data_IF_187304685875
#
_entry.id   IF_187304685875
#
_cell.length_a   1.000
_cell.length_b   1.000
_cell.length_c   1.000
_cell.angle_alpha   90.00
_cell.angle_beta   90.00
_cell.angle_gamma   90.00
#
_symmetry.space_group_name_H-M   'P 1'
#
loop_
_entity.id
_entity.type
_entity.pdbx_description
1 polymer ?
#
# COMPACT_ATOMS: atom_id res chain seq x y z
N UNK A 1 -2.75 -15.82 24.32
CA UNK A 1 -2.41 -16.75 22.97
C UNK A 1 -2.62 -15.87 22.05
N UNK A 2 -1.22 -15.58 21.15
CA UNK A 2 -1.62 -14.63 19.56
C UNK A 2 -2.52 -14.78 18.98
N UNK A 3 -3.03 -14.41 17.99
CA UNK A 3 -4.04 -14.36 17.33
C UNK A 3 -3.68 -13.12 15.83
N UNK A 4 -4.08 -13.58 14.64
CA UNK A 4 -3.76 -12.73 13.94
C UNK A 4 -5.27 -12.22 13.47
N UNK A 5 -5.05 -10.95 12.70
CA UNK A 5 -6.29 -10.14 12.43
C UNK A 5 -6.33 -9.42 10.60
N UNK A 6 -6.58 -10.28 9.80
CA UNK A 6 -6.57 -9.25 8.55
C UNK A 6 -7.82 -8.91 7.83
N UNK A 7 -7.67 -8.17 7.94
CA UNK A 7 -8.42 -6.50 7.12
C UNK A 7 -8.34 -6.75 5.25
N UNK A 8 -9.43 -6.86 4.91
CA UNK A 8 -9.81 -6.89 3.68
C UNK A 8 -10.72 -5.79 2.78
N UNK A 9 -10.02 -5.02 1.93
CA UNK A 9 -11.03 -4.16 1.25
C UNK A 9 -10.81 -4.60 -0.07
N UNK A 10 -12.28 -4.24 -0.38
CA UNK A 10 -12.88 -5.03 -1.69
C UNK A 10 -13.80 -4.32 -2.63
N UNK A 11 -13.75 -4.42 -3.55
CA UNK A 11 -14.86 -3.57 -4.93
C UNK A 11 -16.24 -3.77 -4.39
N UNK A 12 -16.73 -4.86 -3.52
CA UNK A 12 -18.10 -5.10 -2.77
C UNK A 12 -18.71 -4.84 -1.06
N UNK A 13 -17.33 -4.71 0.00
CA UNK A 13 -17.61 -4.52 1.26
C UNK A 13 -15.80 -4.81 1.72
N UNK A 14 -16.15 -4.77 3.24
CA UNK A 14 -14.58 -5.08 3.78
C UNK A 14 -15.19 -6.70 4.81
N UNK A 15 -13.89 -7.28 4.85
CA UNK A 15 -13.83 -8.24 5.54
C UNK A 15 -12.98 -8.07 6.46
N UNK A 16 -13.58 -8.81 7.54
CA UNK A 16 -12.21 -8.83 9.02
C UNK A 16 -12.22 -10.64 9.01
N UNK A 17 -10.95 -10.99 8.99
CA UNK A 17 -10.65 -12.68 9.51
C UNK A 17 -10.47 -12.91 10.28
N UNK A 18 -9.75 -13.75 11.42
CA UNK A 18 -9.39 -14.22 12.46
C UNK A 18 -8.68 -15.12 12.68
N UNK A 19 -7.41 -15.52 12.97
CA UNK A 19 -6.78 -16.88 13.23
C UNK A 19 -6.41 -16.97 14.44
N UNK A 20 -6.20 -17.71 15.21
CA UNK A 20 -4.81 -18.17 16.69
C UNK A 20 -3.46 -18.12 15.71
N UNK A 21 -2.64 -18.49 16.44
CA UNK A 21 -1.19 -17.65 15.71
C UNK A 21 -0.82 -19.22 14.56
N UNK A 22 -1.36 -20.32 14.82
CA UNK A 22 -1.40 -21.56 13.90
C UNK A 22 -2.12 -21.10 12.56
N UNK A 23 -2.68 -20.38 12.36
CA UNK A 23 -3.09 -19.52 11.19
C UNK A 23 -3.35 -20.30 10.26
N UNK A 24 -4.50 -21.69 10.69
CA UNK A 24 -5.00 -23.34 9.77
C UNK A 24 -6.75 -23.13 10.10
N UNK A 25 -6.90 -22.05 10.93
CA UNK A 25 -8.72 -22.00 10.82
C UNK A 25 -8.90 -21.03 11.01
N UNK A 26 -10.22 -20.05 10.13
CA UNK A 26 -10.44 -18.99 10.29
C UNK A 26 -11.59 -18.60 10.21
N UNK A 27 -11.93 -17.31 11.22
CA UNK A 27 -13.32 -16.95 11.06
C UNK A 27 -13.19 -15.38 10.00
N UNK A 28 -13.81 -15.77 9.27
CA UNK A 28 -14.58 -14.61 8.32
C UNK A 28 -15.65 -13.85 8.60
N UNK A 29 -15.60 -12.14 8.96
CA UNK A 29 -16.74 -11.83 9.17
C UNK A 29 -17.02 -10.46 8.10
N UNK A 30 -18.16 -10.56 7.84
CA UNK A 30 -18.54 -9.46 6.71
C UNK A 30 -19.82 -9.96 5.29
N UNK A 31 -20.03 -9.76 4.20
CA UNK A 31 -19.31 -8.14 4.09
C UNK A 31 -20.09 -6.87 5.21
N UNK A 32 -19.04 -6.05 5.65
CA UNK A 32 -19.33 -4.67 6.06
C UNK A 32 -19.44 -4.08 4.94
N UNK A 33 -19.85 -2.85 5.37
CA UNK A 33 -20.46 -2.35 4.14
C UNK A 33 -20.82 -2.56 2.49
N UNK A 34 -21.54 -3.47 2.31
CA UNK A 34 -22.54 -4.29 1.73
C UNK A 34 -22.45 -3.78 0.11
N UNK A 35 -21.51 -3.71 -0.71
CA UNK A 35 -21.82 -3.02 -1.95
C UNK A 35 -21.25 -1.78 -1.88
N UNK A 36 -20.52 -1.00 -1.12
CA UNK A 36 -19.59 -0.13 -1.37
C UNK A 36 -18.12 -0.65 -1.78
N UNK A 37 -17.34 0.34 -2.44
CA UNK A 37 -15.61 0.21 -3.02
C UNK A 37 -15.16 0.41 -1.00
N UNK A 38 -14.24 -0.51 -0.29
CA UNK A 38 -12.93 -0.09 0.66
C UNK A 38 -11.79 -0.53 0.19
N UNK A 39 -11.68 0.91 -0.18
CA UNK A 39 -9.69 1.11 -0.86
C UNK A 39 -8.89 0.54 0.00
N UNK A 40 -9.20 0.94 1.46
CA UNK A 40 -8.33 0.52 2.28
C UNK A 40 -8.71 0.54 3.60
N UNK A 41 -8.19 -0.33 4.23
CA UNK A 41 -8.49 -0.47 6.36
C UNK A 41 -7.02 -0.78 6.62
N UNK A 42 -7.11 0.03 7.67
CA UNK A 42 -5.88 -0.08 8.82
C UNK A 42 -6.23 -0.04 10.08
N UNK A 43 -5.83 -0.83 10.97
CA UNK A 43 -5.93 -0.71 12.14
C UNK A 43 -4.55 0.11 13.27
N UNK A 44 -4.88 0.41 14.27
CA UNK A 44 -3.69 1.24 15.02
C UNK A 44 -2.48 0.25 15.17
N UNK A 45 -1.60 0.75 15.49
CA UNK A 45 -0.44 -0.62 16.18
C UNK A 45 -0.62 -0.09 17.46
N UNK A 46 -0.56 0.54 18.06
CA UNK A 46 -0.77 0.72 19.78
C UNK A 46 -2.16 0.64 19.95
N UNK A 47 -3.30 0.60 19.32
CA UNK A 47 -4.75 0.49 19.80
C UNK A 47 -5.28 -0.36 18.42
N UNK A 48 -4.96 -1.48 18.92
CA UNK A 48 -5.37 -2.42 17.70
C UNK A 48 -7.23 -2.78 17.57
N UNK A 49 -7.68 -2.57 18.52
CA UNK A 49 -8.97 -2.22 18.55
C UNK A 49 -9.50 -0.97 17.57
N UNK A 50 -8.95 -0.52 17.45
CA UNK A 50 -8.92 1.02 16.72
C UNK A 50 -9.02 0.30 14.96
N UNK A 51 -10.13 0.73 14.14
CA UNK A 51 -9.50 0.54 12.97
C UNK A 51 -10.35 1.71 11.76
N UNK A 52 -9.52 1.98 10.87
CA UNK A 52 -10.19 3.03 9.77
C UNK A 52 -10.43 2.45 9.00
N UNK A 53 -11.73 2.76 7.93
CA UNK A 53 -11.90 1.60 6.75
C UNK A 53 -12.37 3.26 5.35
N UNK A 54 -11.81 2.90 4.47
CA UNK A 54 -11.83 4.30 3.24
C UNK A 54 -12.80 3.60 2.39
N UNK A 55 -14.09 4.11 2.85
CA UNK A 55 -15.73 4.01 1.42
C UNK A 55 -15.29 4.68 0.80
N UNK A 56 -15.47 4.67 -0.74
CA UNK A 56 -15.83 5.46 -1.51
C UNK A 56 -16.86 4.85 -2.47
N UNK A 57 -17.85 5.54 -3.25
CA UNK A 57 -18.68 4.98 -4.35
C UNK A 57 -18.72 6.21 -5.32
N UNK A 58 -19.07 6.17 -6.82
CA UNK A 58 -19.24 6.73 -7.78
C UNK A 58 -19.94 7.99 -7.25
N UNK A 59 -21.64 7.95 -6.52
CA UNK A 59 -22.21 8.30 -6.29
C UNK A 59 -22.25 8.96 -5.13
N UNK A 60 -21.81 8.42 -4.15
CA UNK A 60 -21.84 9.31 -2.68
C UNK A 60 -20.70 9.65 -2.60
N UNK A 61 -19.45 9.33 -2.81
CA UNK A 61 -18.18 10.21 -2.63
C UNK A 61 -17.66 9.23 -1.59
N UNK A 62 -16.48 9.72 -1.21
CA UNK A 62 -15.73 9.59 0.11
C UNK A 62 -16.53 9.19 1.65
N UNK A 63 -16.79 7.90 2.11
CA UNK A 63 -16.86 8.12 3.61
C UNK A 63 -16.00 7.36 4.64
N UNK A 64 -15.34 8.31 5.41
CA UNK A 64 -14.98 7.53 6.21
C UNK A 64 -15.49 6.70 7.34
N UNK A 65 -15.20 5.49 8.14
CA UNK A 65 -15.32 4.83 9.32
C UNK A 65 -14.49 4.35 9.60
N UNK A 66 -14.60 4.54 11.67
CA UNK A 66 -14.27 3.69 12.31
C UNK A 66 -14.74 2.99 13.08
N UNK A 67 -14.04 1.94 13.35
CA UNK A 67 -13.92 0.93 14.29
C UNK A 67 -13.52 1.12 15.49
N UNK A 68 -14.06 1.49 16.54
CA UNK A 68 -13.20 0.86 18.23
C UNK A 68 -13.15 -0.42 19.14
N UNK A 69 -13.98 -1.65 18.49
CA UNK A 69 -14.30 -2.78 19.00
C UNK A 69 -13.43 -3.92 18.15
N UNK A 70 -12.50 -3.44 16.97
CA UNK A 70 -11.64 -4.72 16.45
C UNK A 70 -12.39 -4.84 15.22
N UNK A 71 -13.18 -3.91 14.79
CA UNK A 71 -13.99 -4.16 13.53
C UNK A 71 -15.83 -4.92 13.29
N UNK A 72 -16.23 -4.80 15.14
CA UNK A 72 -17.56 -5.66 15.25
C UNK A 72 -18.46 -4.75 14.78
N UNK A 73 -18.17 -3.43 15.17
CA UNK A 73 -19.04 -2.20 14.58
C UNK A 73 -18.58 -1.27 14.29
N UNK A 74 -18.90 0.04 13.84
CA UNK A 74 -18.62 0.76 12.82
C UNK A 74 -19.27 1.87 12.90
N UNK A 75 -18.43 3.12 12.96
CA UNK A 75 -19.63 4.70 12.94
C UNK A 75 -19.14 5.62 12.06
N UNK A 76 -19.42 6.10 10.93
CA UNK A 76 -19.00 7.30 9.87
C UNK A 76 -18.30 8.29 10.82
N UNK A 77 -17.44 8.90 10.51
CA UNK A 77 -16.35 9.67 10.76
C UNK A 77 -16.22 10.74 10.08
N UNK A 78 -15.31 12.15 10.43
CA UNK A 78 -15.16 13.30 9.57
C UNK A 78 -14.76 12.43 8.34
N UNK A 79 -15.45 13.50 7.55
CA UNK A 79 -15.48 13.23 6.04
C UNK A 79 -15.34 14.56 5.53
N UNK A 80 -14.95 16.02 5.77
CA UNK A 80 -14.03 17.01 5.15
C UNK A 80 -12.40 17.21 4.71
N UNK A 81 -12.59 17.23 3.64
CA UNK A 81 -11.25 16.76 3.13
C UNK A 81 -11.21 18.47 2.75
N UNK A 82 -10.74 19.53 3.08
CA UNK A 82 -10.76 20.79 2.90
C UNK A 82 -8.84 21.07 2.44
N UNK A 83 -8.64 21.12 0.79
CA UNK A 83 -7.11 22.19 1.18
C UNK A 83 -6.78 23.28 1.58
N UNK A 84 -6.15 23.22 2.42
CA UNK A 84 -5.50 24.56 2.76
C UNK A 84 -4.87 25.57 1.60
N UNK A 85 -4.99 26.87 2.06
CA UNK A 85 -4.75 27.93 0.50
C UNK A 85 -5.41 28.10 -0.38
N UNK A 86 -4.40 27.93 -1.20
CA UNK A 86 -5.21 28.26 -3.16
C UNK A 86 -5.17 27.11 -3.42
N UNK A 87 -5.97 26.21 -4.08
CA UNK A 87 -5.53 25.71 -4.57
C UNK A 87 -4.72 25.75 -6.21
N UNK A 88 -4.01 25.30 -6.17
CA UNK A 88 -3.52 24.97 -7.33
C UNK A 88 -3.33 24.04 -8.57
N UNK A 89 -2.80 23.47 -9.53
CA UNK A 89 -3.07 22.65 -10.93
C UNK A 89 -2.20 21.92 -11.05
N UNK A 90 -2.21 20.64 -11.47
CA UNK A 90 -1.27 19.33 -11.55
C UNK A 90 -1.87 19.47 -13.54
N UNK A 91 -0.90 18.14 -14.04
CA UNK A 91 -1.01 17.95 -15.57
C UNK A 91 -2.33 17.11 -15.66
N UNK A 92 -3.14 16.80 -16.88
CA UNK A 92 -4.50 16.07 -17.38
C UNK A 92 -3.77 14.93 -17.93
N UNK A 93 -4.50 13.68 -18.54
CA UNK A 93 -4.00 12.80 -19.15
C UNK A 93 -3.60 13.76 -20.77
N UNK A 94 -4.11 14.61 -20.84
CA UNK A 94 -4.26 15.63 -22.58
C UNK A 94 -3.00 16.30 -22.05
N UNK A 95 -2.18 16.69 -21.43
CA UNK A 95 -1.61 17.48 -20.49
C UNK A 95 -1.90 18.97 -20.32
N UNK A 96 -3.37 19.38 -20.52
CA UNK A 96 -4.07 20.31 -19.60
C UNK A 96 -3.82 20.47 -18.62
N UNK A 97 -4.10 21.65 -17.92
CA UNK A 97 -3.58 22.23 -16.37
C UNK A 97 -4.80 21.44 -15.84
N UNK A 98 -4.94 20.80 -14.71
CA UNK A 98 -6.25 20.54 -13.98
C UNK A 98 -6.52 20.79 -12.68
N UNK A 99 -7.52 21.76 -12.06
CA UNK A 99 -7.35 21.55 -10.35
C UNK A 99 -6.94 20.86 -9.35
N UNK A 100 -6.41 20.74 -8.59
CA UNK A 100 -6.26 19.15 -7.85
C UNK A 100 -7.54 19.55 -7.19
N UNK A 101 -8.24 18.06 -7.24
CA UNK A 101 -9.46 17.59 -6.54
C UNK A 101 -9.51 16.25 -5.74
N UNK A 102 -10.35 16.78 -4.14
CA UNK A 102 -10.14 15.64 -3.32
C UNK A 102 -11.56 14.50 -4.02
N UNK A 103 -11.05 13.38 -4.42
CA UNK A 103 -12.01 12.06 -5.05
C UNK A 103 -12.42 11.62 -3.52
N UNK A 104 -11.30 10.99 -3.43
CA UNK A 104 -10.73 9.85 -2.26
C UNK A 104 -9.95 9.64 -1.29
N UNK A 105 -10.18 8.66 -0.20
CA UNK A 105 -8.81 8.50 0.36
C UNK A 105 -8.25 7.11 -0.16
N UNK A 106 -7.14 7.06 -0.49
CA UNK A 106 -6.67 5.89 -0.92
C UNK A 106 -6.21 5.02 0.14
N UNK A 107 -5.37 5.34 1.49
CA UNK A 107 -4.05 4.49 2.10
C UNK A 107 -4.81 5.64 3.04
N UNK A 108 -4.92 4.76 4.60
CA UNK A 108 -4.64 5.23 5.72
C UNK A 108 -3.71 4.71 6.53
N UNK A 109 -2.75 5.74 6.89
CA UNK A 109 -1.35 5.34 7.67
C UNK A 109 -1.60 5.34 9.28
N UNK A 110 -1.99 4.66 10.60
CA UNK A 110 -2.32 4.90 11.77
C UNK A 110 -0.22 5.32 12.56
N UNK A 111 -0.94 6.24 13.49
CA UNK A 111 0.96 6.40 14.05
C UNK A 111 1.16 5.66 14.71
N UNK A 112 2.19 5.31 14.79
CA UNK A 112 2.86 4.23 15.59
C UNK A 112 3.38 4.46 16.82
N UNK A 113 2.58 6.14 17.59
CA UNK A 113 2.59 6.18 18.83
C UNK A 113 1.80 6.98 19.32
N UNK A 114 0.48 7.10 18.69
CA UNK A 114 -0.68 7.33 18.87
C UNK A 114 -1.90 7.31 18.60
N UNK A 115 -3.19 6.69 19.55
CA UNK A 115 -4.03 5.81 18.79
C UNK A 115 -5.11 6.69 18.04
N UNK A 116 -5.00 8.29 18.17
CA UNK A 116 -5.81 9.00 17.40
C UNK A 116 -5.18 9.57 16.57
N UNK A 117 -4.14 9.81 16.43
CA UNK A 117 -3.68 10.05 15.39
C UNK A 117 -3.46 8.86 13.76
N UNK A 118 -3.70 9.56 12.74
CA UNK A 118 -3.95 8.96 11.09
C UNK A 118 -3.69 9.45 10.38
N UNK A 119 -2.93 9.18 9.14
CA UNK A 119 -2.23 10.04 8.02
C UNK A 119 -3.92 9.61 6.69
N UNK A 120 -3.84 10.08 6.12
CA UNK A 120 -4.90 10.04 4.91
C UNK A 120 -3.99 10.21 3.71
N UNK A 121 -3.57 9.32 2.74
CA UNK A 121 -3.85 9.92 1.22
C UNK A 121 -4.28 9.70 0.51
N UNK A 122 -4.28 10.71 -0.50
CA UNK A 122 -6.09 10.66 -1.03
C UNK A 122 -5.47 10.96 -2.46
N UNK A 123 -6.37 10.97 -3.60
CA UNK A 123 -6.90 11.23 -4.67
C UNK A 123 -7.53 12.68 -4.98
N UNK A 124 -6.86 13.75 -5.34
CA UNK A 124 -5.64 13.79 -5.84
C UNK A 124 -4.66 14.03 -4.49
N UNK A 125 -3.35 13.74 -5.32
CA UNK A 125 -1.75 13.60 -4.37
C UNK A 125 -1.92 14.86 -3.32
N UNK A 126 -2.64 14.46 -2.21
CA UNK A 126 -2.50 15.32 -1.24
C UNK A 126 -2.28 14.33 0.38
N UNK A 127 -1.89 15.02 1.17
CA UNK A 127 -1.74 14.47 2.86
C UNK A 127 -2.58 14.91 3.80
N UNK A 128 -3.50 14.30 4.60
CA UNK A 128 -4.60 14.51 5.47
C UNK A 128 -3.93 13.41 6.96
N UNK A 129 -4.01 14.70 7.87
CA UNK A 129 -3.78 14.20 9.11
C UNK A 129 -4.69 14.50 10.28
N UNK A 130 -5.35 13.54 10.54
CA UNK A 130 -6.10 14.19 12.04
C UNK A 130 -5.55 13.56 13.16
N UNK A 131 -6.06 14.09 14.48
CA UNK A 131 -5.07 13.74 15.62
C UNK A 131 -6.53 13.61 16.57
N UNK A 132 -7.81 13.44 16.53
CA UNK A 132 -8.80 13.03 17.16
C UNK A 132 -9.51 11.50 17.01
N UNK A 133 -8.89 11.02 15.94
CA UNK A 133 -8.97 9.20 15.76
C UNK A 133 -10.37 9.78 14.42
N UNK A 134 -10.02 10.37 13.79
CA UNK A 134 -10.34 10.31 12.09
C UNK A 134 -11.79 11.89 12.40
N UNK A 135 -11.88 12.58 13.52
CA UNK A 135 -13.21 12.83 13.59
C UNK A 135 -13.12 14.44 13.34
N UNK A 136 -12.06 14.81 12.46
CA UNK A 136 -11.57 15.88 12.01
C UNK A 136 -10.30 15.63 11.31
N UNK A 137 -10.13 16.67 9.91
CA UNK A 137 -9.09 16.16 9.05
C UNK A 137 -8.80 17.41 8.64
N UNK A 138 -7.15 17.78 8.56
CA UNK A 138 -6.11 18.93 8.29
C UNK A 138 -5.22 18.36 6.95
N UNK A 139 -5.40 19.18 6.16
CA UNK A 139 -4.26 19.14 5.04
C UNK A 139 -2.90 19.28 5.51
N UNK A 140 -1.91 18.32 5.28
CA UNK A 140 -0.49 18.90 4.95
C UNK A 140 0.07 19.31 3.66
N UNK A 141 -0.06 20.49 3.63
CA UNK A 141 -0.02 20.72 2.20
C UNK A 141 1.18 20.66 1.62
N UNK A 142 2.76 20.83 2.46
CA UNK A 142 3.84 20.71 1.75
C UNK A 142 3.89 19.69 0.50
N UNK A 143 3.48 18.82 0.80
CA UNK A 143 3.53 17.93 -0.85
C UNK A 143 2.72 18.29 -1.97
N UNK A 144 1.51 18.62 -1.74
CA UNK A 144 0.75 19.67 -2.93
C UNK A 144 1.39 20.51 -3.60
N UNK A 145 2.11 21.38 -2.47
CA UNK A 145 2.66 23.17 -2.71
C UNK A 145 4.10 22.83 -3.53
N UNK A 146 4.89 21.23 -2.95
CA UNK A 146 6.54 21.08 -3.43
C UNK A 146 6.26 21.43 -5.07
N UNK A 147 7.14 22.19 -5.46
CA UNK A 147 7.64 23.02 -6.41
C UNK A 147 7.57 22.30 -7.77
N UNK A 148 7.54 21.34 -7.93
CA UNK A 148 7.07 20.11 -9.35
C UNK A 148 5.54 19.67 -9.22
N UNK A 149 4.85 19.91 -8.37
CA UNK A 149 3.37 19.94 -7.78
C UNK A 149 2.61 19.88 -9.04
N UNK A 150 2.92 21.15 -9.82
CA UNK A 150 1.91 21.14 -11.31
C UNK A 150 2.45 20.49 -12.64
N UNK A 151 3.76 19.94 -12.31
CA UNK A 151 3.96 19.13 -13.29
C UNK A 151 3.48 18.12 -13.00
N UNK A 152 2.79 17.03 -12.61
CA UNK A 152 2.67 16.27 -11.90
C UNK A 152 1.19 15.47 -13.02
N UNK A 153 0.88 14.29 -13.28
CA UNK A 153 0.18 13.75 -14.37
C UNK A 153 -0.50 12.00 -13.99
N UNK A 154 -1.50 11.99 -14.12
CA UNK A 154 -1.90 10.97 -13.51
C UNK A 154 -1.55 9.93 -14.38
N UNK A 155 -1.58 8.28 -13.49
CA UNK A 155 -1.03 7.21 -14.05
C UNK A 155 -2.65 6.54 -14.62
N UNK A 156 -2.57 5.34 -14.89
CA UNK A 156 -3.94 5.04 -15.53
C UNK A 156 -4.71 4.67 -13.77
N UNK A 157 -4.02 4.27 -12.73
CA UNK A 157 -4.68 4.70 -11.32
C UNK A 157 -5.48 5.50 -11.00
N UNK A 158 -5.34 6.46 -11.66
CA UNK A 158 -5.27 8.57 -10.82
C UNK A 158 -4.35 9.10 -10.49
N UNK A 159 -4.21 10.13 -10.06
CA UNK A 159 -3.06 10.72 -9.01
C UNK A 159 -3.06 10.52 -7.68
N UNK A 160 -2.94 9.18 -7.10
CA UNK A 160 -2.88 8.90 -6.19
C UNK A 160 -1.95 8.72 -5.18
N UNK A 161 -1.73 9.58 -4.03
CA UNK A 161 -0.99 9.15 -2.48
C UNK A 161 -1.35 7.64 -2.14
N UNK A 162 -0.26 7.25 -2.33
CA UNK A 162 -1.19 5.45 -2.05
C UNK A 162 0.45 4.85 -0.82
N UNK A 163 1.33 5.13 -0.77
CA UNK A 163 2.39 4.62 0.30
C UNK A 163 2.61 6.19 1.33
N UNK A 164 2.46 5.58 2.45
CA UNK A 164 2.84 6.43 3.63
C UNK A 164 3.71 5.86 4.27
N UNK A 165 4.86 6.02 5.13
CA UNK A 165 5.94 5.15 5.90
C UNK A 165 6.26 6.05 6.91
N UNK A 166 5.83 5.89 8.33
CA UNK A 166 6.04 6.58 9.14
C UNK A 166 7.66 5.98 9.62
N UNK A 167 8.66 6.78 9.79
CA UNK A 167 10.10 6.31 10.65
C UNK A 167 9.88 5.71 12.39
N UNK A 168 9.78 4.26 12.24
CA UNK A 168 9.92 4.28 13.81
C UNK A 168 10.90 4.60 14.47
N UNK A 169 12.16 4.98 13.88
CA UNK A 169 13.73 5.72 14.71
C UNK A 169 13.51 7.25 14.85
N UNK A 170 13.30 7.56 14.06
CA UNK A 170 13.46 9.32 13.37
C UNK A 170 11.86 9.82 13.29
N UNK A 171 11.59 9.97 14.23
CA UNK A 171 9.80 10.67 14.29
C UNK A 171 9.15 11.25 13.08
N UNK A 172 10.16 12.27 12.68
CA UNK A 172 9.88 13.10 12.06
C UNK A 172 10.19 12.96 10.66
N UNK A 173 10.40 12.05 10.50
CA UNK A 173 10.94 11.33 9.08
C UNK A 173 9.44 10.83 8.44
N UNK A 174 9.26 10.40 7.39
CA UNK A 174 8.31 9.88 6.78
C UNK A 174 8.58 9.91 5.31
N UNK A 175 8.12 8.73 4.65
CA UNK A 175 8.22 8.60 3.19
C UNK A 175 6.51 8.77 2.39
N UNK A 176 6.51 8.94 0.86
CA UNK A 176 5.57 8.94 0.37
C UNK A 176 5.86 8.55 -0.86
N UNK A 177 4.59 7.85 -1.62
CA UNK A 177 4.50 7.67 -3.04
C UNK A 177 3.53 7.81 -3.51
N UNK A 178 3.37 8.52 -4.63
CA UNK A 178 2.40 8.87 -5.62
C UNK A 178 2.44 8.37 -6.81
N UNK A 179 1.60 8.02 -7.73
CA UNK A 179 1.55 7.52 -8.69
C UNK A 179 0.28 8.22 -9.83
N UNK A 180 1.11 9.16 -10.77
CA UNK A 180 2.40 9.12 -11.42
C UNK A 180 2.91 10.92 -10.68
N UNK A 181 4.17 10.55 -9.88
CA UNK A 181 5.17 11.97 -9.52
C UNK A 181 6.37 11.21 -9.30
N UNK A 182 6.74 10.14 -8.45
CA UNK A 182 7.41 9.63 -7.87
C UNK A 182 7.63 9.20 -6.69
N UNK A 183 8.57 9.30 -5.62
CA UNK A 183 8.48 9.09 -4.37
C UNK A 183 9.55 10.33 -3.44
N UNK A 184 8.94 10.44 -2.30
CA UNK A 184 9.23 11.85 -1.12
C UNK A 184 9.40 11.42 -0.40
N UNK A 185 10.36 12.31 0.81
CA UNK A 185 10.50 12.32 1.59
C UNK A 185 10.22 13.62 2.29
N UNK A 186 10.01 13.83 4.30
CA UNK A 186 9.82 14.80 4.72
C UNK A 186 11.03 14.20 5.76
N UNK A 187 11.30 15.29 6.26
CA UNK A 187 12.13 15.37 7.70
C UNK A 187 11.92 15.96 9.06
N UNK A 188 10.23 16.55 8.42
CA UNK A 188 9.97 17.69 9.47
C UNK A 188 8.27 17.33 10.04
N UNK A 189 8.02 15.82 10.05
CA UNK A 189 6.69 15.45 10.41
C UNK A 189 5.38 16.17 8.68
N UNK A 190 6.09 15.97 7.50
CA UNK A 190 5.22 16.15 6.46
C UNK A 190 4.87 17.80 5.92
N UNK A 191 5.71 18.49 6.42
CA UNK A 191 5.69 19.56 6.41
C UNK A 191 6.31 20.18 5.12
N UNK A 192 7.56 19.46 4.94
CA UNK A 192 8.40 19.96 3.47
C UNK A 192 8.66 18.85 2.91
N UNK A 193 8.89 18.32 1.86
CA UNK A 193 8.79 17.34 0.75
C UNK A 193 10.28 17.60 -0.12
N UNK A 194 11.26 16.32 0.04
CA UNK A 194 12.14 16.16 -1.25
C UNK A 194 11.99 15.10 -2.09
N UNK A 195 11.67 15.16 -3.39
CA UNK A 195 11.63 14.28 -4.41
C UNK A 195 12.92 13.47 -3.83
N UNK A 196 13.08 11.80 -3.80
CA UNK A 196 13.90 10.94 -3.75
C UNK A 196 13.75 9.97 -4.97
N UNK A 197 14.63 10.10 -6.00
CA UNK A 197 14.19 9.62 -7.27
C UNK A 197 15.18 9.74 -7.81
N UNK A 198 16.24 9.84 -7.13
CA UNK A 198 17.40 9.81 -8.18
C UNK A 198 17.73 7.72 -7.93
N UNK A 199 18.62 7.35 -9.86
CA UNK A 199 18.78 6.40 -9.76
C UNK A 199 17.54 5.66 -10.29
N UNK A 200 16.50 6.13 -10.14
CA UNK A 200 15.23 5.52 -11.40
C UNK A 200 15.21 6.21 -12.81
N UNK A 201 15.26 5.28 -13.48
CA UNK A 201 14.51 5.29 -14.61
C UNK A 201 13.71 4.93 -15.41
N UNK A 202 12.62 5.79 -16.54
CA UNK A 202 11.85 5.43 -17.33
C UNK A 202 12.24 5.91 -18.47
N UNK A 203 12.27 5.10 -19.52
CA UNK A 203 12.22 4.81 -21.41
C UNK A 203 10.93 5.67 -21.73
N UNK A 204 9.66 5.56 -21.52
CA UNK A 204 8.30 5.91 -21.84
C UNK A 204 8.27 7.84 -21.20
N UNK A 205 9.19 8.00 -20.42
CA UNK A 205 9.16 9.31 -20.30
C UNK A 205 10.06 11.14 -21.16
N UNK A 206 9.38 11.63 -21.42
CA UNK A 206 10.66 12.91 -22.33
C UNK A 206 12.06 12.67 -21.69
N UNK A 207 11.87 12.54 -20.34
CA UNK A 207 13.20 12.62 -20.05
C UNK A 207 13.00 11.30 -18.76
N UNK A 208 13.96 9.97 -19.21
CA UNK A 208 14.06 8.88 -18.77
C UNK A 208 14.59 9.27 -17.52
N UNK A 209 15.30 9.99 -16.60
CA UNK A 209 15.98 10.48 -15.66
C UNK A 209 15.06 11.29 -14.80
N UNK A 210 14.28 11.83 -14.79
CA UNK A 210 13.78 13.40 -14.45
C UNK A 210 13.50 13.15 -12.77
N UNK A 211 13.35 14.06 -12.47
CA UNK A 211 13.90 13.85 -10.52
C UNK A 211 11.84 13.66 -10.59
N UNK A 212 11.04 13.60 -11.28
CA UNK A 212 9.70 13.34 -10.71
C UNK A 212 9.26 12.76 -12.05
N UNK A 213 7.37 12.58 -12.32
CA UNK A 213 6.86 11.40 -13.24
C UNK A 213 6.65 10.16 -12.81
N UNK A 214 8.08 9.80 -12.37
CA UNK A 214 7.99 8.30 -12.28
C UNK A 214 6.74 7.64 -12.05
N UNK A 215 6.41 6.21 -11.98
CA UNK A 215 4.69 5.52 -11.76
C UNK A 215 5.32 4.96 -10.66
N UNK A 216 5.66 5.06 -8.77
CA UNK A 216 5.58 4.03 -8.33
C UNK A 216 4.33 3.40 -7.24
N UNK A 217 5.05 1.92 -7.49
CA UNK A 217 3.52 1.37 -7.03
C UNK A 217 3.39 1.00 -5.62
N UNK A 218 4.12 0.65 -5.04
CA UNK A 218 4.76 0.53 -3.70
C UNK A 218 5.92 0.80 -2.87
N UNK A 219 6.33 1.25 -1.54
CA UNK A 219 7.48 1.31 -0.99
C UNK A 219 7.29 0.78 0.40
N UNK A 220 8.12 -0.44 0.72
CA UNK A 220 8.42 -1.37 1.79
C UNK A 220 9.08 -0.63 2.44
N UNK A 221 9.48 -1.03 3.91
CA UNK A 221 10.47 -0.27 4.89
C UNK A 221 10.56 -1.11 6.08
N UNK A 222 11.75 -2.04 6.57
CA UNK A 222 11.88 -2.66 7.86
C UNK A 222 11.94 -2.25 8.72
N UNK A 223 11.39 -2.31 9.95
CA UNK A 223 11.22 -1.19 10.79
C UNK A 223 12.85 -1.09 11.69
N UNK A 224 13.46 -2.07 11.62
CA UNK A 224 14.92 -2.15 12.31
C UNK A 224 16.43 -1.36 11.18
N UNK A 225 15.67 -1.62 10.04
CA UNK A 225 16.95 -0.90 9.61
C UNK A 225 16.22 0.14 8.07
N UNK A 226 15.16 1.49 8.80
CA UNK A 226 14.66 2.81 8.18
C UNK A 226 15.41 3.50 7.08
N UNK A 227 16.47 3.18 6.61
CA UNK A 227 17.70 3.50 5.58
C UNK A 227 17.26 3.03 4.45
N UNK A 228 16.81 1.82 4.55
CA UNK A 228 16.77 0.78 3.43
C UNK A 228 15.27 0.46 3.21
N UNK A 229 15.18 0.84 2.00
CA UNK A 229 13.45 0.56 1.37
C UNK A 229 13.90 -0.06 0.32
N UNK A 230 12.72 -0.67 -0.25
CA UNK A 230 12.36 -1.57 -1.86
C UNK A 230 11.49 -1.54 -1.81
N UNK A 231 11.19 -0.94 -3.51
CA UNK A 231 10.05 -0.11 -3.90
C UNK A 231 9.99 -1.33 -5.39
N UNK A 232 8.78 -1.74 -5.76
CA UNK A 232 7.81 -2.03 -6.99
C UNK A 232 7.96 -0.77 -7.43
N UNK A 233 8.18 -0.60 -8.52
CA UNK A 233 8.21 0.51 -9.74
C UNK A 233 7.44 0.24 -10.57
N UNK A 234 6.56 0.90 -11.50
CA UNK A 234 5.56 0.55 -12.73
C UNK A 234 6.56 -0.47 -13.49
N UNK A 235 8.28 -0.46 -14.10
CA UNK A 235 8.71 -1.50 -13.97
C UNK A 235 10.14 -1.01 -13.48
N UNK A 236 10.97 -2.39 -12.98
CA UNK A 236 11.95 -2.42 -11.73
C UNK A 236 11.40 -2.83 -10.31
N UNK A 237 11.99 -3.49 -9.95
CA UNK A 237 12.33 -3.74 -8.22
C UNK A 237 13.27 -3.22 -7.98
N UNK A 238 13.16 -1.95 -7.17
CA UNK A 238 14.80 -0.88 -6.53
C UNK A 238 14.48 -1.52 -4.95
N UNK A 239 16.24 -0.62 -4.66
CA UNK A 239 16.45 -0.71 -3.41
C UNK A 239 16.98 0.43 -3.55
N UNK A 240 16.83 0.96 -2.05
CA UNK A 240 18.06 2.56 -1.44
C UNK A 240 18.20 2.07 -0.21
N UNK A 241 19.48 2.08 0.42
CA UNK A 241 20.54 1.78 1.41
C UNK A 241 20.64 2.99 2.10
N UNK A 242 20.35 4.15 1.45
CA UNK A 242 20.57 5.29 2.15
C UNK A 242 18.99 6.24 2.15
N UNK A 243 17.90 5.90 2.28
CA UNK A 243 16.72 6.73 2.66
C UNK A 243 16.11 6.99 1.39
N UNK A 244 16.63 6.20 0.27
CA UNK A 244 16.01 7.25 -1.05
C UNK A 244 16.96 8.49 -2.17
N UNK A 245 18.01 8.20 -1.29
CA UNK A 245 19.10 9.55 -1.70
C UNK A 245 19.73 8.54 -3.21
N UNK A 246 19.49 7.29 -3.04
CA UNK A 246 19.90 6.64 -4.88
C UNK A 246 19.02 5.52 -4.65
N UNK A 247 18.63 5.39 -5.55
CA UNK A 247 18.27 3.65 -5.75
C UNK A 247 19.04 2.98 -6.87
N UNK A 248 18.54 1.52 -6.36
CA UNK A 248 19.26 0.58 -7.84
C UNK A 248 18.33 -0.43 -7.79
N UNK A 249 18.76 -0.94 -8.92
CA UNK A 249 17.69 -1.74 -9.67
C UNK A 249 18.23 -2.89 -8.88
N UNK A 250 17.17 -4.32 -8.63
CA UNK A 250 17.59 -5.36 -7.95
C UNK A 250 16.15 -6.56 -8.57
N UNK A 251 15.63 -6.13 -10.01
CA UNK A 251 14.89 -6.74 -10.37
C UNK A 251 15.70 -8.53 -10.81
N UNK A 252 16.91 -8.44 -11.14
CA UNK A 252 17.55 -9.89 -11.18
C UNK A 252 17.13 -10.60 -12.09
N UNK A 253 16.77 -11.73 -11.34
CA UNK A 253 16.28 -13.14 -12.25
C UNK A 253 14.76 -13.24 -11.82
N UNK A 254 13.99 -12.42 -11.57
CA UNK A 254 12.73 -12.30 -11.95
C UNK A 254 11.98 -12.46 -13.69
N UNK A 255 10.89 -13.11 -13.69
CA UNK A 255 10.40 -13.29 -14.94
C UNK A 255 9.80 -12.16 -15.76
N UNK A 256 9.53 -11.64 -15.04
CA UNK A 256 9.39 -9.95 -14.99
C UNK A 256 9.55 -8.79 -14.10
N UNK A 257 10.03 -7.52 -14.93
CA UNK A 257 10.03 -6.29 -13.77
C UNK A 257 8.75 -5.69 -13.43
N UNK A 258 7.85 -5.71 -14.07
CA UNK A 258 6.15 -5.31 -13.48
C UNK A 258 5.81 -6.16 -12.67
N UNK A 259 4.93 -5.39 -11.58
CA UNK A 259 4.03 -5.60 -10.34
C UNK A 259 3.48 -4.78 -9.70
N UNK A 260 2.78 -4.84 -8.26
CA UNK A 260 2.41 -3.43 -7.67
C UNK A 260 2.91 -4.09 -6.24
N UNK A 261 3.11 -5.33 -5.46
CA UNK A 261 2.95 -5.16 -3.97
C UNK A 261 4.58 -5.66 -4.18
N UNK A 262 5.01 -5.20 -3.12
CA UNK A 262 6.14 -5.07 -2.04
C UNK A 262 6.25 -5.57 -0.67
N UNK A 263 6.76 -5.97 -0.46
CA UNK A 263 7.17 -6.56 1.17
C UNK A 263 7.83 -6.66 1.84
N UNK A 264 8.65 -6.66 3.19
CA UNK A 264 9.48 -7.49 4.16
C UNK A 264 9.07 -8.26 5.05
N UNK A 265 9.97 -9.13 5.36
CA UNK A 265 10.00 -10.03 6.31
C UNK A 265 9.70 -9.33 7.96
N UNK A 266 8.92 -9.80 8.25
CA UNK A 266 8.98 -8.69 9.85
C UNK A 266 10.01 -9.05 11.20
N UNK A 267 11.10 -9.96 10.73
CA UNK A 267 12.18 -10.18 11.83
C UNK A 267 13.40 -10.63 10.69
N UNK A 268 13.64 -10.30 8.83
CA UNK A 268 14.38 -10.09 8.34
C UNK A 268 14.70 -9.30 7.56
N UNK A 269 15.41 -8.72 7.78
CA UNK A 269 15.50 -6.93 6.99
C UNK A 269 16.01 -6.67 5.61
N UNK A 270 16.36 -7.84 5.22
CA UNK A 270 16.86 -8.30 3.92
C UNK A 270 15.78 -9.50 3.02
N UNK A 271 14.58 -9.97 3.27
CA UNK A 271 14.01 -10.98 3.54
C UNK A 271 13.04 -10.13 2.48
N UNK A 272 12.94 -10.13 1.07
CA UNK A 272 11.33 -9.70 0.35
C UNK A 272 10.84 -10.10 -0.55
N UNK A 273 9.62 -9.78 -0.66
CA UNK A 273 8.65 -10.86 -1.45
C UNK A 273 7.84 -9.23 -2.34
N UNK A 274 7.84 -10.15 -3.46
CA UNK A 274 7.19 -9.50 -4.72
C UNK A 274 6.11 -10.78 -5.18
N UNK A 275 4.93 -9.92 -6.17
CA UNK A 275 4.39 -10.86 -7.34
C UNK A 275 4.30 -10.44 -8.07
N UNK A 276 5.09 -11.18 -9.11
CA UNK A 276 5.35 -10.34 -10.49
C UNK A 276 3.88 -10.46 -11.22
N UNK A 277 3.56 -9.65 -12.16
CA UNK A 277 2.66 -9.48 -12.92
C UNK A 277 3.08 -9.27 -14.71
N UNK A 278 2.72 -10.00 -15.45
CA UNK A 278 3.00 -9.96 -17.01
C UNK A 278 3.28 -8.82 -17.28
N UNK A 279 2.41 -7.58 -17.18
CA UNK A 279 2.68 -6.50 -18.21
C UNK A 279 1.37 -5.82 -17.50
N UNK A 280 1.86 -4.20 -17.57
CA UNK A 280 1.11 -3.21 -17.86
C UNK A 280 -0.31 -3.02 -18.74
N UNK A 281 -0.35 -3.93 -19.72
CA UNK A 281 -1.37 -4.16 -20.52
C UNK A 281 -2.42 -5.21 -20.22
N UNK A 282 -1.64 -6.89 -19.59
CA UNK A 282 -2.08 -8.04 -19.85
C UNK A 282 -2.67 -7.57 -18.05
N UNK A 283 -1.95 -7.18 -16.90
CA UNK A 283 -2.25 -7.35 -15.78
C UNK A 283 -2.80 -8.69 -14.94
N UNK A 284 -2.34 -9.64 -15.66
CA UNK A 284 -2.06 -11.00 -14.94
C UNK A 284 -0.64 -11.78 -14.66
N UNK A 285 -0.70 -12.58 -13.79
CA UNK A 285 0.55 -13.48 -13.61
C UNK A 285 1.14 -14.35 -14.59
N UNK A 286 2.24 -14.19 -14.96
CA UNK A 286 3.11 -14.78 -16.02
C UNK A 286 2.66 -16.13 -16.00
N UNK A 287 2.72 -17.01 -17.40
CA UNK A 287 2.43 -18.40 -17.60
C UNK A 287 1.12 -18.55 -17.73
N UNK A 288 0.19 -17.94 -16.19
CA UNK A 288 -1.41 -18.13 -15.51
C UNK A 288 -0.88 -19.17 -14.95
N UNK A 289 -0.08 -19.15 -13.84
CA UNK A 289 0.83 -19.41 -12.93
C UNK A 289 1.36 -18.42 -11.81
N UNK A 290 0.20 -18.56 -10.65
CA UNK A 290 0.85 -17.78 -9.44
C UNK A 290 1.41 -18.47 -8.41
N UNK A 291 2.39 -17.04 -8.46
CA UNK A 291 3.59 -17.48 -7.43
C UNK A 291 3.93 -16.43 -6.77
N UNK A 292 4.03 -16.39 -5.72
CA UNK A 292 5.28 -15.18 -4.65
C UNK A 292 6.78 -15.56 -4.67
N UNK A 293 7.38 -14.53 -5.32
CA UNK A 293 9.11 -14.32 -5.21
C UNK A 293 9.12 -13.90 -3.98
N UNK A 294 10.75 -15.03 -3.52
CA UNK A 294 10.91 -14.08 -2.35
C UNK A 294 12.51 -13.97 -2.30
N UNK A 295 13.36 -12.71 -2.47
CA UNK A 295 14.84 -13.00 -2.31
C UNK A 295 15.50 -12.73 -0.42
N UNK A 296 16.41 -13.49 -0.06
CA UNK A 296 16.96 -13.46 1.41
C UNK A 296 17.77 -12.16 1.29
N UNK A 297 18.34 -12.11 0.13
CA UNK A 297 19.51 -11.40 0.09
C UNK A 297 19.41 -9.38 0.05
N UNK A 298 17.96 -9.26 -0.35
CA UNK A 298 17.45 -8.07 -0.33
C UNK A 298 17.30 -7.92 -1.99
N UNK A 299 16.77 -8.74 -2.63
CA UNK A 299 16.74 -8.85 -4.38
C UNK A 299 17.91 -9.70 -5.13
N UNK A 300 17.87 -9.03 -6.40
CA UNK A 300 18.81 -9.81 -7.03
C UNK A 300 18.39 -11.22 -7.88
N UNK A 301 18.41 -12.25 -6.20
CA UNK A 301 18.07 -13.11 -6.33
C UNK A 301 17.13 -13.69 -5.63
N UNK A 302 16.07 -14.54 -6.34
CA UNK A 302 14.69 -14.20 -6.46
C UNK A 302 14.40 -16.00 -6.24
N UNK A 303 13.31 -16.53 -5.74
CA UNK A 303 13.21 -18.04 -5.38
C UNK A 303 11.51 -18.18 -5.86
N UNK A 304 10.84 -18.35 -6.42
CA UNK A 304 9.53 -18.85 -6.70
C UNK A 304 8.72 -19.85 -6.01
N UNK A 305 8.26 -19.21 -5.01
CA UNK A 305 7.70 -19.89 -3.84
C UNK A 305 5.67 -20.22 -4.58
N UNK A 306 5.92 -21.63 -4.53
CA UNK A 306 4.69 -22.08 -5.24
C UNK A 306 3.08 -22.88 -4.01
N UNK A 307 3.98 -23.58 -3.49
CA UNK A 307 3.41 -24.93 -2.72
C UNK A 307 2.32 -24.46 -2.43
N UNK A 308 0.99 -24.46 -2.66
CA UNK A 308 -0.46 -24.29 -2.64
C UNK A 308 -1.20 -23.14 -3.69
N UNK A 309 -0.53 -22.68 -4.17
CA UNK A 309 -1.04 -21.53 -5.28
C UNK A 309 -1.42 -22.34 -6.62
N UNK A 310 -2.18 -21.90 -7.30
CA UNK A 310 -2.67 -22.50 -8.77
C UNK A 310 -1.19 -22.00 -9.64
N UNK A 311 -0.89 -23.31 -10.22
CA UNK A 311 0.21 -23.56 -11.22
C UNK A 311 -0.61 -23.56 -12.78
N UNK A 312 -1.80 -23.41 -13.19
CA UNK A 312 -2.19 -23.19 -14.27
C UNK A 312 -3.37 -22.92 -14.48
N UNK A 313 -4.13 -21.59 -15.40
CA UNK A 313 -5.29 -21.22 -15.82
C UNK A 313 -5.60 -20.26 -14.73
N UNK A 314 -4.89 -19.52 -13.91
CA UNK A 314 -4.65 -18.32 -13.33
C UNK A 314 -4.38 -17.29 -13.59
N UNK A 315 -5.25 -16.42 -13.70
CA UNK A 315 -5.59 -14.93 -14.41
C UNK A 315 -5.63 -14.31 -13.84
N UNK A 316 -5.13 -14.06 -12.14
CA UNK A 316 -5.33 -12.76 -11.29
C UNK A 316 -4.58 -12.07 -11.29
N UNK A 317 -4.81 -10.20 -10.68
CA UNK A 317 -3.96 -9.34 -10.75
C UNK A 317 -3.58 -9.69 -9.10
N UNK A 318 -2.49 -8.88 -8.40
CA UNK A 318 -2.41 -8.58 -7.04
C UNK A 318 -2.00 -7.18 -7.04
N UNK A 319 -3.25 -6.08 -6.35
CA UNK A 319 -2.71 -5.10 -6.17
C UNK A 319 -2.12 -4.12 -5.55
N UNK A 320 -1.69 -2.80 -4.97
CA UNK A 320 -0.75 -2.69 -4.70
C UNK A 320 -1.02 -2.72 -2.91
N UNK A 321 -1.84 -2.46 -2.34
CA UNK A 321 -1.98 -2.64 -1.08
C UNK A 321 -2.76 -4.33 -0.65
N UNK A 322 -2.45 -5.13 -1.34
CA UNK A 322 -3.18 -6.01 -1.21
C UNK A 322 -2.43 -7.02 -1.09
N UNK A 323 -0.96 -6.85 0.05
CA UNK A 323 -0.13 -7.66 0.53
C UNK A 323 0.30 -7.03 2.08
N UNK A 324 0.45 -7.89 2.79
CA UNK A 324 0.85 -7.82 4.12
C UNK A 324 1.47 -8.80 5.15
N UNK A 325 2.76 -8.34 6.15
CA UNK A 325 3.14 -9.15 6.83
C UNK A 325 2.72 -9.31 7.98
N UNK A 326 2.57 -10.57 8.99
CA UNK A 326 2.10 -10.54 10.51
C UNK A 326 3.86 -10.06 10.89
N UNK A 327 3.90 -10.18 12.45
CA UNK A 327 5.01 -10.28 13.14
C UNK A 327 4.51 -11.33 14.08
N UNK A 328 4.37 -12.27 14.15
CA UNK A 328 4.40 -13.69 15.18
C UNK A 328 5.89 -14.17 14.15
N UNK A 329 6.29 -15.02 15.58
CA UNK A 329 7.69 -15.57 15.26
C UNK A 329 8.08 -16.45 14.04
N UNK A 330 6.79 -16.72 13.36
CA UNK A 330 7.27 -17.19 12.22
C UNK A 330 6.30 -16.34 11.24
N UNK A 331 6.90 -15.73 10.91
CA UNK A 331 6.23 -14.50 9.84
C UNK A 331 5.07 -15.31 8.89
N UNK A 332 3.86 -14.51 8.72
CA UNK A 332 3.12 -14.96 8.03
C UNK A 332 3.05 -13.66 7.38
N UNK A 333 2.46 -14.19 5.69
CA UNK A 333 2.70 -13.31 4.41
C UNK A 333 1.28 -13.53 4.33
N UNK A 334 0.91 -12.04 3.67
CA UNK A 334 -0.43 -12.75 3.36
C UNK A 334 -0.85 -11.70 1.97
N UNK A 335 -1.76 -11.89 1.06
CA UNK A 335 -2.08 -11.36 -0.07
C UNK A 335 -3.48 -11.70 -0.68
N UNK A 336 -4.47 -10.31 -1.38
CA UNK A 336 -5.68 -10.73 -1.75
C UNK A 336 -5.62 -10.41 -2.99
N UNK A 337 -6.28 -11.05 -4.28
CA UNK A 337 -6.00 -10.96 -5.79
C UNK A 337 -7.42 -10.44 -5.95
N UNK A 338 -7.35 -10.24 -7.24
CA UNK A 338 -8.74 -9.02 -8.51
C UNK A 338 -9.65 -10.74 -8.33
N UNK A 339 -9.13 -11.69 -8.13
CA UNK A 339 -10.11 -12.54 -8.38
C UNK A 339 -11.13 -13.44 -7.28
N UNK A 340 -10.85 -12.59 -5.62
CA UNK A 340 -11.43 -12.94 -4.94
C UNK A 340 -10.69 -13.76 -3.93
N UNK A 341 -9.52 -14.06 -4.26
CA UNK A 341 -8.76 -15.21 -3.59
C UNK A 341 -8.39 -14.15 -2.45
N UNK A 342 -7.81 -15.12 -1.18
CA UNK A 342 -6.95 -13.91 -0.07
C UNK A 342 -6.55 -15.77 0.55
N UNK A 343 -4.63 -15.10 0.56
CA UNK A 343 -4.30 -16.21 0.36
C UNK A 343 -3.12 -16.05 1.82
N UNK A 344 -2.94 -16.44 2.81
CA UNK A 344 -2.08 -17.20 3.40
C UNK A 344 -0.77 -18.15 3.56
N UNK A 345 0.16 -17.64 3.62
CA UNK A 345 1.43 -18.41 4.58
C UNK A 345 2.05 -18.18 5.66
N UNK A 346 2.20 -19.09 6.96
CA UNK A 346 2.03 -19.40 8.49
C UNK A 346 3.98 -19.38 8.34
N UNK A 347 4.57 -19.80 7.55
CA UNK A 347 6.01 -20.19 7.05
C UNK A 347 7.08 -19.46 5.89
N UNK A 348 6.71 -17.75 6.69
CA UNK A 348 7.62 -17.07 5.29
C UNK A 348 7.76 -17.23 3.82
N UNK A 349 6.73 -17.96 3.39
CA UNK A 349 6.15 -18.06 1.65
C UNK A 349 6.52 -19.39 1.44
N UNK A 350 6.97 -20.37 2.62
CA UNK A 350 7.77 -21.91 2.29
C UNK A 350 6.12 -22.94 1.61
N UNK A 351 5.10 -22.30 2.05
CA UNK A 351 3.87 -22.95 1.31
C UNK A 351 2.41 -22.42 1.91
N UNK A 352 1.26 -22.32 1.06
CA UNK A 352 0.30 -21.09 1.04
C UNK A 352 -0.85 -22.07 1.34
N UNK A 353 -1.91 -21.38 1.65
CA UNK A 353 -3.23 -22.09 2.17
C UNK A 353 -4.04 -20.45 1.33
N UNK A 354 -5.89 -21.10 0.80
CA UNK A 354 -6.26 -19.66 0.75
C UNK A 354 -7.04 -19.65 1.81
N UNK A 355 -7.20 -18.27 2.61
CA UNK A 355 -8.14 -18.07 3.63
C UNK A 355 -9.61 -18.64 3.28
N UNK A 356 -9.85 -17.84 1.96
CA UNK A 356 -11.09 -17.49 0.97
C UNK A 356 -10.72 -17.38 -0.32
N UNK A 357 -11.74 -17.98 -0.97
CA UNK A 357 -11.50 -18.53 -2.51
C UNK A 357 -12.66 -17.28 -3.76
N UNK A 358 -13.29 -16.89 -2.90
CA UNK A 358 -15.11 -16.20 -3.65
C UNK A 358 -14.96 -14.85 -2.86
N UNK A 359 -14.42 -14.10 -2.42
CA UNK A 359 -15.03 -12.73 -2.46
C UNK A 359 -14.82 -11.76 -3.68
N UNK A 360 -15.09 -10.64 -3.22
CA UNK A 360 -15.44 -9.93 -4.61
C UNK A 360 -13.73 -9.46 -4.63
N UNK A 361 -12.89 -8.66 -5.91
CA UNK A 361 -11.89 -8.39 -6.48
C UNK A 361 -11.45 -7.28 -5.02
N UNK A 362 -10.62 -8.35 -4.51
CA UNK A 362 -9.41 -7.75 -3.48
C UNK A 362 -8.89 -6.53 -3.62
N UNK A 363 -8.99 -5.06 -3.29
CA UNK A 363 -8.41 -3.84 -3.35
C UNK A 363 -7.10 -3.51 -2.54
N UNK A 364 -6.96 -4.08 -1.28
CA UNK A 364 -6.51 -4.19 -0.39
C UNK A 364 -6.52 -4.92 1.27
N UNK A 365 -5.08 -5.49 1.49
CA UNK A 365 -5.07 -6.68 2.89
C UNK A 365 -3.79 -5.74 3.25
N UNK A 366 -4.58 -6.10 4.97
CA UNK A 366 -3.91 -5.44 6.35
C UNK A 366 -3.64 -6.60 7.28
N UNK A 367 -2.71 -6.23 8.00
CA UNK A 367 -2.85 -7.46 9.25
C UNK A 367 -2.12 -6.99 10.28
N UNK A 368 -2.62 -7.10 11.45
CA UNK A 368 -2.65 -7.09 12.78
C UNK A 368 -2.05 -8.56 13.64
N UNK A 369 -1.08 -8.27 14.31
CA UNK A 369 -0.26 -9.50 15.28
C UNK A 369 -0.96 -9.28 16.40
N UNK A 370 -1.86 -9.68 17.47
CA UNK A 370 -2.79 -9.79 18.75
C UNK A 370 -2.18 -10.53 19.42
N UNK A 371 -1.83 -9.62 21.12
CA UNK A 371 -1.32 -10.66 22.26
C UNK A 371 -2.79 -10.96 23.04
#
# INVERSE_FOLDING_TARGET
MPKVRVLVGTHKGAFVMTSDERRKEWKVEGPHFAGWDVYHMNGSPVDPDRIYAAQSRGWFGQVVQRSDDGGKTWQPMGNEFKYEGKVNTHKWYDNSDHPYEFLRVWHFEPSLSDPDTVYAGVEDAALFKSTDGAKTWEELPGIRTQESATSWAPGAGGLCLHTIILDPVKKDRMFAAISSAGAFRSEDAGKTWKPITKGLHSEIMPDPDAEVGHCVHRIAMHPSRPNVLFMQKHWDVMRTDNAGDMWHEISGNLPTDFGFVIDVHSHEPDTVYVIPIKSDSDHFVPDGKLRVYRSKTGGNEWEALTKGLPQKDCYVNVLRDAMAVDSLDSCGVYFGTTGGQVYVSADAGDSWSAIVNNLPSVLSVQVQTLS
#
